data_IF_300953057007
#
_entry.id   IF_300953057007
#
_cell.length_a   1.000
_cell.length_b   1.000
_cell.length_c   1.000
_cell.angle_alpha   90.00
_cell.angle_beta   90.00
_cell.angle_gamma   90.00
#
_symmetry.space_group_name_H-M   'P 1'
#
loop_
_entity.id
_entity.type
_entity.pdbx_description
1 polymer ?
#
# COMPACT_ATOMS: atom_id res chain seq x y z
N UNK A 1 13.35 -38.36 -19.52
CA UNK A 1 14.07 -37.20 -20.07
C UNK A 1 13.20 -36.54 -19.24
N UNK A 2 14.10 -35.34 -18.10
CA UNK A 2 13.80 -34.19 -17.18
C UNK A 2 14.85 -33.98 -17.10
N UNK A 3 14.94 -32.51 -17.99
CA UNK A 3 15.83 -31.35 -17.91
C UNK A 3 15.76 -30.34 -16.85
N UNK A 4 15.89 -30.49 -15.60
CA UNK A 4 15.93 -29.46 -14.61
C UNK A 4 16.68 -28.49 -15.06
N UNK A 5 16.58 -27.63 -15.12
CA UNK A 5 17.44 -25.98 -15.58
C UNK A 5 17.59 -25.83 -14.15
N UNK A 6 19.19 -26.21 -13.96
CA UNK A 6 19.73 -25.41 -12.73
C UNK A 6 20.02 -23.75 -13.02
N UNK A 7 19.65 -23.25 -12.92
CA UNK A 7 20.06 -21.45 -12.36
C UNK A 7 20.66 -21.41 -11.28
N UNK A 8 22.04 -22.28 -11.72
CA UNK A 8 23.18 -22.04 -10.09
C UNK A 8 23.69 -20.84 -10.33
N UNK A 9 23.63 -19.88 -9.10
CA UNK A 9 24.12 -18.75 -8.84
C UNK A 9 25.49 -19.59 -8.38
N UNK A 10 26.60 -19.80 -9.15
CA UNK A 10 27.73 -20.08 -8.73
C UNK A 10 28.14 -19.28 -7.71
N UNK A 11 28.26 -20.33 -6.20
CA UNK A 11 29.15 -19.50 -5.25
C UNK A 11 30.18 -20.17 -5.61
N UNK A 12 31.21 -18.76 -5.61
CA UNK A 12 33.01 -19.48 -5.79
C UNK A 12 33.93 -18.24 -4.90
N UNK A 13 33.79 -18.64 -3.53
CA UNK A 13 34.91 -18.44 -2.71
C UNK A 13 35.43 -19.71 -3.04
N UNK A 14 36.04 -20.14 -3.93
CA UNK A 14 36.75 -21.87 -4.66
C UNK A 14 38.42 -21.87 -3.10
N UNK A 15 38.20 -20.71 -2.32
CA UNK A 15 39.51 -21.26 -1.37
C UNK A 15 38.63 -21.87 0.38
N UNK A 16 39.20 -22.83 0.38
CA UNK A 16 38.76 -24.15 1.77
C UNK A 16 38.96 -22.74 3.03
N UNK A 17 37.89 -22.37 3.52
CA UNK A 17 38.12 -21.89 4.96
C UNK A 17 38.78 -22.30 6.24
N UNK A 18 39.36 -21.66 6.71
CA UNK A 18 39.74 -22.69 7.97
C UNK A 18 41.17 -23.21 8.21
N UNK A 19 41.72 -23.39 6.73
CA UNK A 19 42.92 -24.23 6.28
C UNK A 19 44.32 -23.26 6.06
N UNK A 20 43.51 -21.93 6.22
CA UNK A 20 44.99 -20.45 5.86
C UNK A 20 44.88 -19.73 7.33
N UNK A 21 46.10 -19.18 7.27
CA UNK A 21 46.53 -18.69 8.52
C UNK A 21 45.57 -17.19 8.57
N UNK A 22 45.12 -16.93 7.44
CA UNK A 22 44.56 -15.49 7.20
C UNK A 22 42.52 -16.00 7.23
N UNK A 23 42.13 -14.78 8.99
CA UNK A 23 40.79 -14.74 9.70
C UNK A 23 39.84 -14.54 8.03
N UNK A 24 39.02 -15.89 8.26
CA UNK A 24 37.86 -15.72 7.50
C UNK A 24 36.61 -14.09 7.72
N UNK A 25 36.49 -13.92 6.89
CA UNK A 25 35.35 -12.98 7.33
C UNK A 25 33.88 -13.26 6.51
N UNK A 26 32.96 -12.91 7.64
CA UNK A 26 31.13 -13.23 7.12
C UNK A 26 30.83 -12.08 6.99
N UNK A 27 29.56 -12.82 6.20
CA UNK A 27 28.50 -11.86 4.93
C UNK A 27 27.32 -12.04 5.68
N UNK A 28 27.02 -10.95 5.85
CA UNK A 28 25.64 -10.52 6.44
C UNK A 28 24.67 -10.93 5.66
N UNK A 29 25.24 -10.48 4.32
CA UNK A 29 23.92 -11.07 3.16
C UNK A 29 23.56 -12.23 2.72
N UNK A 30 24.76 -13.44 2.80
CA UNK A 30 25.06 -14.37 2.54
C UNK A 30 24.66 -15.70 3.24
N UNK A 31 25.23 -15.10 4.56
CA UNK A 31 25.36 -15.73 5.88
C UNK A 31 26.69 -16.75 5.59
N UNK A 32 27.49 -16.60 4.82
CA UNK A 32 28.69 -17.57 5.07
C UNK A 32 29.98 -16.49 5.48
N UNK A 33 31.06 -17.54 5.27
CA UNK A 33 32.62 -16.91 5.38
C UNK A 33 33.06 -16.64 4.11
N UNK A 34 33.77 -15.96 3.90
CA UNK A 34 34.46 -15.90 3.13
C UNK A 34 36.13 -15.20 3.32
N UNK A 35 36.68 -15.51 2.07
CA UNK A 35 38.57 -15.22 2.31
C UNK A 35 38.24 -13.53 2.13
N UNK A 36 39.59 -13.33 2.73
CA UNK A 36 39.87 -11.78 2.85
C UNK A 36 39.88 -11.49 1.21
N UNK A 37 39.72 -11.58 -0.02
CA UNK A 37 40.33 -10.92 -1.18
C UNK A 37 38.74 -11.17 -1.81
N UNK A 38 37.47 -11.94 -1.48
CA UNK A 38 36.41 -11.98 -1.69
C UNK A 38 35.66 -11.44 -0.36
N UNK A 39 35.88 -10.46 0.67
CA UNK A 39 35.69 -10.03 1.15
C UNK A 39 35.85 -8.74 1.80
N UNK A 40 35.99 -7.81 1.62
CA UNK A 40 36.42 -5.99 1.97
C UNK A 40 35.62 -5.56 2.61
N UNK A 41 35.02 -6.17 3.30
CA UNK A 41 33.80 -5.32 4.82
C UNK A 41 33.26 -4.39 4.00
N UNK A 42 33.23 -4.06 2.65
CA UNK A 42 31.91 -3.26 2.13
C UNK A 42 30.80 -3.07 3.10
N UNK A 43 30.35 -2.04 3.63
CA UNK A 43 28.91 -1.79 4.23
C UNK A 43 27.75 -1.83 3.03
N UNK A 44 26.64 -2.24 3.49
CA UNK A 44 25.66 -2.27 2.73
C UNK A 44 24.18 -2.58 3.87
N UNK A 45 23.03 -2.29 3.57
CA UNK A 45 21.49 -1.96 4.32
C UNK A 45 21.82 -3.85 3.62
N UNK A 46 21.07 -4.42 4.43
CA UNK A 46 20.44 -5.98 4.26
C UNK A 46 18.93 -5.72 4.46
N UNK A 47 18.50 -6.38 2.99
CA UNK A 47 16.85 -6.32 3.14
C UNK A 47 16.14 -7.31 3.21
N UNK A 48 16.77 -8.13 4.22
CA UNK A 48 15.93 -8.89 4.93
C UNK A 48 15.76 -8.73 6.66
N UNK A 49 16.84 -7.78 6.75
CA UNK A 49 16.55 -7.57 8.12
C UNK A 49 15.78 -6.13 8.04
N UNK A 50 16.02 -5.12 7.22
CA UNK A 50 15.28 -4.01 7.08
C UNK A 50 13.68 -4.19 7.29
N UNK A 51 13.40 -5.45 6.62
CA UNK A 51 11.51 -6.01 6.24
C UNK A 51 11.27 -6.31 7.45
N UNK A 52 12.58 -7.37 8.03
CA UNK A 52 11.81 -8.19 9.52
C UNK A 52 11.95 -7.28 10.59
N UNK A 53 12.87 -6.59 10.86
CA UNK A 53 12.79 -6.05 12.11
C UNK A 53 13.16 -4.46 11.70
N UNK A 54 12.66 -3.79 10.99
CA UNK A 54 13.63 -2.35 10.55
C UNK A 54 14.85 -2.06 10.97
N UNK A 55 15.61 -2.74 10.47
CA UNK A 55 17.06 -2.73 10.90
C UNK A 55 17.80 -1.48 9.98
N UNK A 56 17.85 -0.33 10.27
CA UNK A 56 18.44 0.42 9.44
C UNK A 56 20.08 0.27 9.25
N UNK A 57 20.68 -0.37 9.80
CA UNK A 57 21.81 -0.73 10.29
C UNK A 57 22.61 -1.31 9.01
N UNK A 58 23.59 -0.52 8.52
CA UNK A 58 24.88 -1.34 7.53
C UNK A 58 26.02 -2.16 7.66
N UNK A 59 25.34 -3.44 7.61
CA UNK A 59 26.27 -4.65 8.02
C UNK A 59 27.65 -4.96 6.46
N UNK A 60 28.85 -6.19 6.75
CA UNK A 60 29.58 -6.19 5.93
C UNK A 60 29.05 -7.19 4.85
N UNK A 61 29.17 -7.31 3.97
CA UNK A 61 29.18 -8.05 2.92
C UNK A 61 30.36 -8.23 1.89
N UNK A 62 30.32 -9.63 1.23
CA UNK A 62 31.11 -10.26 0.37
C UNK A 62 30.89 -9.05 -0.82
N UNK A 63 32.24 -9.19 -1.83
CA UNK A 63 32.05 -8.53 -2.55
C UNK A 63 30.76 -8.64 -3.84
N UNK A 64 30.79 -9.74 -4.07
CA UNK A 64 29.66 -10.23 -5.16
C UNK A 64 28.68 -10.31 -4.30
N UNK A 65 27.98 -10.22 -2.68
CA UNK A 65 26.66 -10.01 -2.48
C UNK A 65 26.71 -7.92 -2.66
N UNK A 66 27.63 -7.81 -2.48
CA UNK A 66 27.24 -6.02 -2.78
C UNK A 66 27.44 -5.66 -4.16
N UNK A 67 27.77 -6.29 -5.11
CA UNK A 67 27.65 -6.18 -6.50
C UNK A 67 26.13 -6.57 -7.22
N UNK A 68 25.64 -7.34 -6.15
CA UNK A 68 24.08 -7.85 -6.25
C UNK A 68 23.15 -7.03 -5.90
N UNK A 69 23.11 -6.89 -4.27
CA UNK A 69 22.63 -5.89 -3.89
C UNK A 69 22.38 -4.46 -4.43
N UNK A 70 23.69 -3.89 -5.20
CA UNK A 70 23.50 -2.81 -5.53
C UNK A 70 22.92 -2.64 -7.01
N UNK A 71 23.18 -3.71 -7.76
CA UNK A 71 22.22 -3.74 -9.57
C UNK A 71 20.99 -4.15 -8.44
N UNK A 72 20.39 -4.51 -7.69
CA UNK A 72 18.81 -5.13 -7.81
C UNK A 72 18.14 -3.43 -6.45
N UNK A 73 19.07 -3.05 -5.98
CA UNK A 73 18.97 -1.49 -4.90
C UNK A 73 18.05 -0.71 -5.50
N UNK A 74 17.93 -0.32 -6.99
CA UNK A 74 16.22 0.73 -7.48
C UNK A 74 15.04 -0.55 -7.33
N UNK A 75 15.40 -1.38 -8.03
CA UNK A 75 14.44 -2.98 -8.21
C UNK A 75 12.98 -2.66 -7.48
N UNK A 76 12.02 -2.71 -7.73
CA UNK A 76 10.99 -2.82 -6.62
C UNK A 76 10.26 -4.49 -6.91
N UNK A 77 11.28 -5.14 -5.51
CA UNK A 77 11.44 -6.24 -5.23
C UNK A 77 10.82 -6.75 -4.02
N UNK A 78 10.01 -5.57 -3.69
CA UNK A 78 9.76 -5.94 -1.90
C UNK A 78 8.23 -5.72 -1.79
N UNK A 79 7.59 -6.29 -1.30
CA UNK A 79 5.85 -6.57 -1.25
C UNK A 79 5.93 -6.79 0.36
N UNK A 80 6.11 -5.62 1.09
CA UNK A 80 5.87 -5.28 2.24
C UNK A 80 4.43 -6.07 2.73
N UNK A 81 3.25 -5.85 2.49
CA UNK A 81 2.71 -6.55 2.99
C UNK A 81 2.26 -8.01 2.51
N UNK A 82 2.83 -8.27 1.90
CA UNK A 82 3.67 -10.39 1.37
C UNK A 82 4.60 -10.34 2.32
N UNK A 83 5.21 -10.06 2.89
CA UNK A 83 6.65 -9.76 3.02
C UNK A 83 6.29 -10.05 4.96
N UNK A 84 5.94 -8.63 5.43
CA UNK A 84 5.75 -8.76 6.31
C UNK A 84 4.45 -7.16 6.67
N UNK A 85 3.40 -7.68 6.88
CA UNK A 85 2.17 -6.57 7.05
C UNK A 85 3.00 -6.37 8.44
N UNK A 86 3.20 -6.26 9.32
CA UNK A 86 3.18 -6.16 10.57
C UNK A 86 3.89 -5.14 10.43
N UNK A 87 4.74 -4.70 9.68
CA UNK A 87 6.27 -3.62 9.41
C UNK A 87 5.57 -2.56 9.67
N UNK A 88 4.31 -2.01 8.86
CA UNK A 88 3.44 -0.65 8.99
C UNK A 88 3.14 -0.14 10.53
N UNK A 89 2.86 -1.15 11.23
CA UNK A 89 2.48 -1.27 12.27
C UNK A 89 4.00 -1.12 13.41
N UNK A 90 4.63 -1.26 13.03
CA UNK A 90 5.96 -0.85 13.97
C UNK A 90 7.38 -0.03 13.65
N UNK A 91 6.91 1.07 12.20
CA UNK A 91 7.12 1.94 11.53
C UNK A 91 6.33 3.13 11.26
N UNK A 92 6.55 3.71 11.84
CA UNK A 92 4.99 5.13 11.83
C UNK A 92 5.68 6.04 10.17
N UNK A 93 6.78 5.71 10.10
CA UNK A 93 7.39 6.58 8.93
C UNK A 93 7.20 5.81 7.66
N UNK A 94 6.88 4.45 7.61
CA UNK A 94 6.90 3.71 6.44
C UNK A 94 4.88 3.61 6.65
N UNK A 95 4.34 3.67 7.71
CA UNK A 95 2.79 3.79 7.62
C UNK A 95 2.17 4.52 7.15
N UNK A 96 3.11 5.96 7.58
CA UNK A 96 3.03 7.25 6.63
C UNK A 96 3.16 7.45 5.39
N UNK A 97 4.21 6.80 4.92
CA UNK A 97 4.13 6.73 3.55
C UNK A 97 3.18 5.80 2.52
N UNK A 98 2.52 4.85 3.29
CA UNK A 98 1.51 3.85 2.72
C UNK A 98 0.01 4.38 2.91
N UNK A 99 -0.22 5.36 3.46
CA UNK A 99 -1.13 6.56 3.32
C UNK A 99 -1.23 7.30 2.28
N UNK A 100 0.14 8.11 2.41
CA UNK A 100 0.04 8.79 1.39
C UNK A 100 -0.03 8.26 -0.25
N UNK A 101 0.35 6.97 -0.55
CA UNK A 101 0.35 6.33 -1.60
C UNK A 101 -1.13 5.65 -1.61
N UNK A 102 -1.46 5.51 -0.87
CA UNK A 102 -3.32 5.13 -0.98
C UNK A 102 -4.18 6.25 -1.57
N UNK A 103 -3.96 7.15 -0.67
CA UNK A 103 -4.44 8.60 -1.06
C UNK A 103 -4.05 8.97 -2.49
N UNK A 104 -2.03 8.93 -3.16
CA UNK A 104 -1.93 9.00 -4.65
C UNK A 104 -2.75 7.67 -5.26
N UNK A 105 -3.02 6.38 -5.15
CA UNK A 105 -3.91 5.93 -5.71
C UNK A 105 -5.12 5.99 -6.15
N UNK A 106 -6.23 6.60 -4.96
CA UNK A 106 -7.13 7.55 -5.29
C UNK A 106 -7.36 8.44 -6.22
N UNK A 107 -5.83 9.30 -6.56
CA UNK A 107 -5.60 10.07 -7.04
C UNK A 107 -5.72 10.39 -8.59
N UNK A 108 -4.45 9.39 -8.78
CA UNK A 108 -4.81 8.23 -9.69
C UNK A 108 -5.51 8.07 -10.87
N UNK A 109 -6.75 7.49 -10.28
CA UNK A 109 -8.08 7.04 -10.96
C UNK A 109 -8.52 8.24 -11.24
N UNK A 110 -8.82 9.63 -11.24
CA UNK A 110 -9.16 10.94 -11.71
C UNK A 110 -8.44 11.51 -12.86
N UNK A 111 -6.67 10.82 -12.37
CA UNK A 111 -6.21 11.95 -13.24
C UNK A 111 -5.98 11.33 -14.63
N UNK A 112 -5.83 9.62 -14.59
CA UNK A 112 -5.96 9.05 -15.50
C UNK A 112 -7.34 8.47 -16.70
N UNK A 113 -8.15 8.85 -15.85
CA UNK A 113 -9.44 9.25 -16.63
C UNK A 113 -10.10 10.74 -17.02
N UNK A 114 -8.91 11.52 -16.66
CA UNK A 114 -9.19 13.48 -17.13
C UNK A 114 -8.98 12.96 -18.69
N UNK A 115 -8.01 14.23 -18.97
CA UNK A 115 -7.10 14.49 -20.18
C UNK A 115 -5.98 13.73 -20.47
N UNK A 116 -5.24 13.46 -21.23
CA UNK A 116 -3.80 12.56 -21.10
C UNK A 116 -3.33 13.52 -20.83
N UNK A 117 -3.05 14.64 -21.24
CA UNK A 117 -1.69 15.41 -20.63
C UNK A 117 -1.51 15.40 -19.01
N UNK A 118 -2.46 15.75 -18.18
CA UNK A 118 -2.05 15.84 -17.10
C UNK A 118 -1.85 14.45 -15.85
N UNK A 119 -2.47 12.76 -16.87
CA UNK A 119 -1.76 11.71 -16.92
C UNK A 119 -0.46 11.85 -17.10
N UNK A 120 0.16 12.04 -18.16
CA UNK A 120 1.20 11.86 -18.68
C UNK A 120 2.52 12.83 -17.68
N UNK A 121 1.34 14.34 -17.02
CA UNK A 121 2.18 14.90 -16.22
C UNK A 121 2.42 14.19 -14.51
N UNK A 122 1.65 13.92 -14.60
CA UNK A 122 1.73 13.11 -13.08
C UNK A 122 2.76 11.77 -13.67
N UNK A 123 2.78 11.10 -14.25
CA UNK A 123 3.80 10.08 -14.88
C UNK A 123 5.01 10.29 -14.96
N UNK A 124 5.72 11.55 -15.74
CA UNK A 124 6.67 12.58 -15.61
C UNK A 124 7.32 12.57 -14.09
N UNK A 125 6.30 13.37 -13.00
CA UNK A 125 6.78 13.79 -11.32
C UNK A 125 6.97 12.58 -11.14
N UNK A 126 6.48 11.39 -11.17
CA UNK A 126 6.51 10.07 -10.84
C UNK A 126 7.89 9.09 -11.33
N UNK A 127 8.06 9.07 -12.57
CA UNK A 127 9.76 9.11 -13.31
C UNK A 127 10.98 8.90 -12.59
N UNK A 128 11.38 7.48 -11.91
CA UNK A 128 11.42 6.30 -12.53
C UNK A 128 10.63 5.67 -11.92
N UNK A 129 10.08 5.98 -10.80
CA UNK A 129 9.57 5.00 -10.03
C UNK A 129 7.71 5.29 -10.41
N UNK A 130 7.43 4.90 -11.50
CA UNK A 130 5.62 4.78 -11.85
C UNK A 130 5.07 3.50 -11.17
N UNK A 131 5.89 2.73 -10.79
CA UNK A 131 5.48 1.62 -10.17
C UNK A 131 4.72 1.99 -8.50
N UNK A 132 5.03 3.05 -7.90
CA UNK A 132 4.61 3.72 -7.10
C UNK A 132 3.11 4.14 -6.99
N UNK A 133 3.07 4.09 -8.17
CA UNK A 133 1.41 4.73 -8.87
C UNK A 133 0.20 3.59 -8.19
N UNK A 134 0.57 2.10 -8.83
CA UNK A 134 0.03 1.10 -9.25
C UNK A 134 -0.09 0.35 -8.02
N UNK A 135 1.39 -0.15 -7.87
CA UNK A 135 0.99 -1.13 -6.58
C UNK A 135 1.96 -0.70 -4.98
N UNK A 136 0.67 0.01 -4.01
CA UNK A 136 0.74 0.64 -2.70
C UNK A 136 1.73 -0.21 -2.21
N UNK A 137 1.86 -1.29 -1.86
CA UNK A 137 2.71 -2.18 -1.39
C UNK A 137 4.06 -2.62 -1.45
N UNK A 138 4.81 -2.48 -3.06
CA UNK A 138 5.75 -2.65 -3.49
C UNK A 138 6.65 -1.95 -3.56
N UNK A 139 8.41 -1.87 -2.61
CA UNK A 139 8.99 -1.19 -2.72
C UNK A 139 10.79 -1.74 -3.80
N UNK A 140 10.77 -0.59 -3.76
CA UNK A 140 12.87 -1.09 -3.66
C UNK A 140 13.60 -0.75 -2.52
N UNK A 141 14.80 -1.18 -2.41
CA UNK A 141 15.27 -0.91 -1.44
C UNK A 141 16.11 0.54 -1.35
N UNK A 142 16.24 1.19 -2.47
CA UNK A 142 16.47 2.66 -2.45
C UNK A 142 14.92 3.15 -2.01
N UNK A 143 13.66 2.77 -2.36
CA UNK A 143 12.45 3.59 -1.67
C UNK A 143 12.05 3.48 -0.04
N UNK A 144 12.91 1.94 0.60
CA UNK A 144 12.78 2.29 1.78
C UNK A 144 13.93 2.99 2.20
N UNK A 145 15.16 3.69 1.75
CA UNK A 145 16.36 4.07 2.35
C UNK A 145 15.55 5.41 2.09
N UNK A 146 15.14 6.23 1.37
CA UNK A 146 14.45 7.33 1.37
C UNK A 146 13.24 7.91 2.22
N UNK A 147 12.20 6.20 2.86
CA UNK A 147 11.52 6.51 3.90
C UNK A 147 12.51 6.06 4.95
N UNK A 148 13.23 5.51 5.55
CA UNK A 148 14.57 6.36 6.66
C UNK A 148 14.96 7.46 6.47
N UNK A 149 15.56 8.03 5.38
CA UNK A 149 16.48 9.04 4.99
C UNK A 149 14.69 10.67 5.25
N UNK A 150 13.75 10.44 5.63
CA UNK A 150 12.35 11.08 5.66
C UNK A 150 12.02 12.07 4.35
N UNK A 151 12.94 11.22 3.52
CA UNK A 151 12.57 12.17 1.85
C UNK A 151 11.34 11.57 0.80
N UNK A 152 11.25 10.40 1.26
CA UNK A 152 9.86 9.55 0.21
C UNK A 152 8.54 10.40 0.51
N UNK A 153 8.17 10.46 2.03
CA UNK A 153 6.73 11.33 2.24
C UNK A 153 6.74 12.90 1.86
N UNK A 154 7.80 13.52 1.81
CA UNK A 154 7.70 14.78 1.29
C UNK A 154 7.37 14.95 -0.24
N UNK A 155 8.32 14.16 -0.60
CA UNK A 155 8.08 13.74 -2.41
C UNK A 155 6.75 13.32 -2.64
N UNK A 156 6.22 12.57 -2.35
CA UNK A 156 5.14 12.04 -2.38
C UNK A 156 3.47 13.04 -1.98
N UNK A 157 3.98 14.02 -1.07
CA UNK A 157 2.77 15.41 -0.72
C UNK A 157 2.81 15.86 -1.99
N UNK A 158 4.24 16.55 -2.28
CA UNK A 158 4.24 17.36 -3.49
C UNK A 158 3.35 16.84 -4.40
N UNK A 159 3.47 15.10 -4.73
CA UNK A 159 2.81 14.95 -5.68
C UNK A 159 1.48 14.84 -5.98
N UNK A 160 0.24 14.93 -4.36
CA UNK A 160 -0.81 14.73 -4.18
C UNK A 160 -1.02 16.42 -3.91
N UNK A 161 -0.29 16.79 -3.55
CA UNK A 161 -0.79 18.67 -4.15
C UNK A 161 -1.35 18.46 -5.36
N UNK A 162 -0.13 18.30 -6.47
CA UNK A 162 -0.12 18.74 -7.73
C UNK A 162 -1.70 18.06 -8.20
N UNK A 163 -1.93 16.65 -8.04
CA UNK A 163 -2.96 16.03 -8.00
C UNK A 163 -4.25 16.49 -7.39
N UNK A 164 -3.90 16.29 -5.76
CA UNK A 164 -5.60 17.03 -6.03
C UNK A 164 -5.80 18.29 -6.46
N UNK A 165 -5.08 19.35 -6.71
CA UNK A 165 -5.01 21.01 -6.93
C UNK A 165 -5.88 20.83 -8.41
N UNK A 166 -5.43 19.64 -9.16
CA UNK A 166 -6.01 19.34 -10.89
C UNK A 166 -7.54 18.77 -10.32
N UNK A 167 -7.74 17.97 -9.36
CA UNK A 167 -9.11 17.29 -9.18
C UNK A 167 -10.42 18.30 -8.80
N UNK A 168 -10.37 19.21 -7.61
CA UNK A 168 -10.79 20.25 -7.48
C UNK A 168 -10.87 21.92 -8.45
N UNK A 169 -9.80 22.08 -9.31
CA UNK A 169 -10.36 22.89 -9.91
C UNK A 169 -10.61 22.19 -11.88
N UNK A 170 -10.87 21.24 -11.61
CA UNK A 170 -11.19 20.06 -13.33
C UNK A 170 -12.39 20.40 -12.99
N UNK A 171 -13.31 20.34 -13.82
CA UNK A 171 -14.93 20.25 -13.91
C UNK A 171 -15.03 18.62 -14.44
N UNK A 172 -13.76 17.88 -15.02
CA UNK A 172 -14.21 16.39 -15.21
C UNK A 172 -13.96 15.70 -14.46
N UNK A 173 -13.10 16.41 -13.44
CA UNK A 173 -13.13 15.60 -12.17
C UNK A 173 -14.35 15.59 -11.18
N UNK A 174 -14.92 16.96 -11.22
CA UNK A 174 -15.77 17.08 -9.87
C UNK A 174 -16.69 16.16 -10.27
N UNK A 175 -17.37 16.22 -11.63
CA UNK A 175 -18.64 15.60 -11.76
C UNK A 175 -18.11 13.92 -11.68
N UNK A 176 -17.10 13.21 -10.96
CA UNK A 176 -16.32 12.25 -10.41
C UNK A 176 -16.47 11.86 -9.02
N UNK A 177 -16.68 13.09 -8.20
CA UNK A 177 -17.08 13.34 -6.83
C UNK A 177 -18.57 13.06 -6.06
N UNK A 178 -18.50 12.74 -5.27
CA UNK A 178 -19.13 12.00 -4.68
C UNK A 178 -20.36 13.01 -3.74
N UNK A 179 -22.24 12.99 -3.66
CA UNK A 179 -22.55 13.70 -2.83
C UNK A 179 -22.74 12.34 -1.98
N UNK A 180 -23.14 13.70 -0.28
CA UNK A 180 -23.14 12.01 0.57
C UNK A 180 -24.47 11.97 0.74
N UNK A 181 -25.03 10.78 0.81
CA UNK A 181 -26.55 10.66 0.65
C UNK A 181 -26.82 10.17 2.33
N UNK A 182 -26.35 10.89 3.57
CA UNK A 182 -27.30 10.57 4.34
C UNK A 182 -27.13 12.03 4.64
N UNK A 183 -26.51 13.02 4.65
CA UNK A 183 -26.88 14.74 4.66
C UNK A 183 -27.38 15.09 3.27
N UNK A 184 -27.02 14.91 2.64
CA UNK A 184 -27.85 15.76 1.58
C UNK A 184 -26.97 16.97 0.88
N UNK A 185 -26.57 16.91 1.74
CA UNK A 185 -25.57 18.65 1.45
C UNK A 185 -24.95 18.57 0.02
N UNK A 186 -25.05 19.75 -0.81
CA UNK A 186 -24.63 19.63 -2.19
C UNK A 186 -22.91 20.04 -2.53
N UNK A 187 -22.03 19.58 -1.29
CA UNK A 187 -20.99 19.61 -1.45
C UNK A 187 -20.32 18.45 -1.62
N UNK A 188 -19.57 18.46 -2.83
CA UNK A 188 -18.98 17.51 -3.69
C UNK A 188 -17.32 17.29 -2.37
N UNK A 189 -17.51 15.30 -2.21
CA UNK A 189 -16.93 15.45 -1.33
C UNK A 189 -15.90 14.45 -2.20
N UNK A 190 -14.68 13.94 -1.69
CA UNK A 190 -13.71 12.83 -2.37
C UNK A 190 -13.25 11.67 -1.44
N UNK A 191 -13.46 10.44 -2.36
CA UNK A 191 -12.59 9.62 -1.64
C UNK A 191 -11.12 9.50 -0.47
N UNK A 192 -10.36 10.55 -0.98
CA UNK A 192 -8.54 10.88 -1.24
C UNK A 192 -8.97 12.06 0.17
N UNK A 193 -9.97 12.50 0.92
CA UNK A 193 -10.21 13.20 1.78
C UNK A 193 -10.31 12.62 2.96
N UNK A 194 -9.53 12.06 3.46
CA UNK A 194 -9.55 10.74 4.73
C UNK A 194 -9.76 11.36 5.84
N UNK A 195 -9.64 12.41 6.28
CA UNK A 195 -10.42 13.33 7.34
C UNK A 195 -11.91 13.85 7.41
N UNK A 196 -12.01 14.14 6.29
CA UNK A 196 -13.14 14.79 6.03
C UNK A 196 -14.20 13.40 5.44
N UNK A 197 -13.64 12.68 4.97
CA UNK A 197 -15.04 11.95 4.05
C UNK A 197 -14.48 9.83 4.53
N UNK A 198 -15.45 9.14 4.39
CA UNK A 198 -15.17 7.38 4.38
C UNK A 198 -15.53 7.25 3.32
N UNK A 199 -15.13 5.99 3.10
CA UNK A 199 -15.62 5.19 1.67
C UNK A 199 -16.21 3.57 2.67
N UNK A 200 -17.23 3.55 2.07
CA UNK A 200 -18.04 2.05 2.38
C UNK A 200 -17.03 0.96 1.21
N UNK A 201 -16.53 0.07 2.22
CA UNK A 201 -15.84 -0.82 1.26
C UNK A 201 -16.40 -2.20 0.74
N UNK A 202 -17.59 -2.15 0.95
CA UNK A 202 -18.82 -2.92 0.22
C UNK A 202 -19.11 -2.52 -0.94
N UNK A 203 -19.58 -1.31 -1.35
CA UNK A 203 -20.52 -0.70 -2.32
C UNK A 203 -19.73 0.76 -3.02
N UNK A 204 -18.19 1.20 -2.41
CA UNK A 204 -17.81 2.01 -2.67
C UNK A 204 -18.18 3.59 -2.52
N UNK A 205 -19.47 3.63 -2.36
CA UNK A 205 -19.85 4.76 -1.61
C UNK A 205 -19.60 5.68 -0.63
N UNK A 206 -19.11 7.40 -1.07
CA UNK A 206 -18.59 7.92 -0.10
C UNK A 206 -19.71 9.10 0.93
N UNK A 207 -18.94 8.82 1.96
CA UNK A 207 -19.77 9.81 2.90
C UNK A 207 -19.01 11.00 3.93
N UNK A 208 -19.40 12.16 4.05
CA UNK A 208 -18.99 12.57 5.08
C UNK A 208 -18.32 11.41 6.50
N UNK A 209 -17.22 11.86 6.60
CA UNK A 209 -16.93 10.93 8.20
C UNK A 209 -17.45 11.29 8.72
N UNK A 210 -17.91 12.62 9.71
CA UNK A 210 -19.76 12.27 10.65
C UNK A 210 -20.17 12.14 10.60
N UNK A 211 -21.09 12.26 9.10
CA UNK A 211 -22.33 11.03 8.63
C UNK A 211 -22.38 9.81 9.33
N UNK A 212 -21.02 8.94 8.02
CA UNK A 212 -20.76 7.76 8.29
C UNK A 212 -20.71 6.90 10.02
N UNK A 213 -20.68 8.01 11.01
CA UNK A 213 -20.42 7.37 12.42
C UNK A 213 -21.57 7.26 12.89
N UNK A 214 -22.40 8.26 12.28
CA UNK A 214 -23.74 8.46 12.82
C UNK A 214 -24.62 7.15 11.69
N UNK A 215 -24.47 6.76 10.67
CA UNK A 215 -25.24 6.15 9.66
C UNK A 215 -24.87 5.08 9.09
N UNK A 216 -24.12 4.81 9.87
CA UNK A 216 -23.73 3.37 10.09
C UNK A 216 -25.57 2.11 10.59
N UNK A 217 -25.74 0.87 9.76
CA UNK A 217 -25.18 0.60 8.66
C UNK A 217 -25.31 1.55 6.97
N UNK A 218 -24.26 1.15 6.24
CA UNK A 218 -24.45 1.81 5.19
C UNK A 218 -25.63 1.98 4.56
N UNK A 219 -26.18 2.83 3.95
CA UNK A 219 -27.86 2.76 3.72
C UNK A 219 -27.46 2.37 2.20
N UNK A 220 -26.69 2.92 1.42
CA UNK A 220 -26.40 2.02 -0.10
C UNK A 220 -26.55 0.42 -0.09
N UNK A 221 -25.50 0.11 1.08
CA UNK A 221 -25.99 -1.66 0.53
C UNK A 221 -27.23 -1.75 1.48
N UNK A 222 -27.99 -1.52 2.56
CA UNK A 222 -28.98 -1.60 3.12
C UNK A 222 -30.25 -1.89 1.99
N UNK A 223 -30.38 -0.55 1.13
CA UNK A 223 -31.02 -0.58 -0.22
C UNK A 223 -30.27 -1.76 -1.03
N UNK A 224 -29.59 -2.33 -1.41
CA UNK A 224 -29.03 -2.80 -2.23
C UNK A 224 -29.35 -4.69 -1.69
N UNK A 225 -28.98 -4.87 -0.59
CA UNK A 225 -29.72 -6.08 -0.21
C UNK A 225 -31.32 -6.45 0.00
N UNK A 226 -32.11 -5.23 0.56
CA UNK A 226 -33.50 -5.43 0.51
C UNK A 226 -33.81 -5.80 -0.96
N UNK A 227 -33.47 -4.78 -1.95
CA UNK A 227 -34.00 -5.08 -3.61
C UNK A 227 -33.54 -6.53 -3.91
N UNK A 228 -32.55 -7.73 -3.02
CA UNK A 228 -32.28 -8.81 -3.25
C UNK A 228 -33.23 -9.78 -3.06
N UNK A 229 -33.90 -9.20 -2.12
CA UNK A 229 -34.91 -10.07 -1.15
C UNK A 229 -36.25 -10.77 -1.67
N UNK A 230 -36.48 -11.41 -1.75
CA UNK A 230 -37.69 -12.41 -2.67
C UNK A 230 -39.01 -11.66 -2.22
N UNK A 231 -39.73 -11.75 -3.09
CA UNK A 231 -41.08 -10.98 -2.66
C UNK A 231 -41.80 -11.48 -1.48
N UNK A 232 -41.35 -12.59 -1.20
CA UNK A 232 -42.54 -13.21 0.19
C UNK A 232 -41.79 -12.86 1.22
N UNK A 233 -40.74 -12.28 1.28
CA UNK A 233 -39.75 -11.28 2.66
C UNK A 233 -40.69 -10.27 2.64
N UNK A 234 -41.25 -9.81 1.61
CA UNK A 234 -42.37 -8.41 2.29
C UNK A 234 -43.62 -8.66 2.70
N UNK A 235 -43.88 -9.97 2.16
CA UNK A 235 -45.27 -10.49 2.29
C UNK A 235 -45.64 -10.75 3.59
N UNK A 236 -44.37 -11.40 4.44
CA UNK A 236 -44.18 -11.38 5.88
C UNK A 236 -44.38 -9.82 6.91
N UNK A 237 -43.22 -9.05 6.15
CA UNK A 237 -43.25 -7.86 6.93
C UNK A 237 -44.57 -7.42 7.06
N UNK A 238 -45.54 -7.27 6.05
CA UNK A 238 -47.15 -6.17 5.88
C UNK A 238 -47.62 -7.21 6.33
N UNK A 239 -47.52 -8.45 7.37
CA UNK A 239 -48.71 -9.67 7.79
C UNK A 239 -47.99 -9.02 9.42
N UNK A 240 -47.18 -8.25 9.99
CA UNK A 240 -46.71 -7.98 11.41
C UNK A 240 -47.12 -6.67 11.97
N UNK A 241 -47.75 -5.86 10.62
CA UNK A 241 -48.00 -4.39 11.09
C UNK A 241 -49.11 -4.07 11.27
N UNK A 242 -50.19 -5.19 11.52
CA UNK A 242 -51.27 -5.62 11.91
C UNK A 242 -51.64 -4.86 13.33
N UNK A 243 -52.86 -3.50 13.61
CA UNK A 243 -52.68 -3.11 15.13
C UNK A 243 -52.65 -3.73 16.23
N UNK A 244 -53.11 -4.75 16.10
CA UNK A 244 -52.88 -5.70 17.80
C UNK A 244 -51.81 -6.43 17.70
N UNK A 245 -50.20 -5.98 17.42
CA UNK A 245 -49.16 -6.66 18.33
C UNK A 245 -48.21 -5.44 19.12
N UNK A 246 -48.61 -5.55 20.17
CA UNK A 246 -47.47 -4.56 21.49
C UNK A 246 -46.27 -5.37 21.44
N UNK A 247 -45.72 -5.49 20.42
CA UNK A 247 -44.16 -5.76 21.12
C UNK A 247 -43.41 -4.86 20.32
N UNK A 248 -42.43 -3.71 20.45
CA UNK A 248 -41.54 -3.00 20.97
C UNK A 248 -40.30 -4.44 21.25
N UNK A 249 -39.90 -4.65 20.02
CA UNK A 249 -38.58 -5.75 20.99
C UNK A 249 -37.28 -5.80 19.88
N UNK A 250 -36.65 -4.60 19.94
CA UNK A 250 -35.06 -4.66 20.10
C UNK A 250 -33.79 -5.15 18.78
N UNK A 251 -33.81 -4.41 17.81
CA UNK A 251 -32.28 -4.57 17.26
C UNK A 251 -31.50 -5.19 17.78
N UNK A 252 -31.37 -6.47 17.91
CA UNK A 252 -29.96 -7.20 17.99
C UNK A 252 -28.90 -6.98 17.36
N UNK A 253 -27.70 -6.76 17.89
CA UNK A 253 -26.68 -6.70 17.20
C UNK A 253 -26.17 -7.74 17.06
N UNK A 254 -25.62 -8.82 16.58
CA UNK A 254 -24.52 -10.05 16.47
C UNK A 254 -23.32 -10.00 16.61
N UNK A 255 -22.84 -10.64 17.35
CA UNK A 255 -21.09 -10.04 18.02
C UNK A 255 -19.99 -10.06 16.84
#
# INVERSE_FOLDING_TARGET
MSQEMDVGIRTRCQKPVGLSQEKAKFCYYSGRYYCQTCHQDSLFIIPARLLHNWDTNRYKVSKQAKEFLEFVYEEPLLDVKQLNPCLYQHCEALATVLTLRQRLQSLRAYLFSCRAAIAEDLRRRMFPREYLLQHIHLYSVADLQQVIDGKLAPFLLKVIKFASSHVYSCSLCSEKGFICELCQNSQVIYPFQESASKRCESCGAVFHAECWQRGQPCPRCVRRELHQKPASFWSQLDADDSPNNSALGYFEMGN
#
